data_IF_306633138704
#
_entry.id   IF_306633138704
#
_cell.length_a   1.000
_cell.length_b   1.000
_cell.length_c   1.000
_cell.angle_alpha   90.00
_cell.angle_beta   90.00
_cell.angle_gamma   90.00
#
_symmetry.space_group_name_H-M   'P 1'
#
loop_
_entity.id
_entity.type
_entity.pdbx_description
1 polymer ?
2 water ?
#
# COMPACT_ATOMS: atom_id res chain seq x y z
N UNK A 11 17.13 -11.24 -15.26
CA UNK A 11 18.39 -11.18 -14.53
C UNK A 11 18.58 -12.41 -13.64
N UNK A 12 18.16 -13.53 -14.19
CA UNK A 12 18.06 -14.88 -13.72
C UNK A 12 19.06 -15.30 -12.64
N UNK A 13 18.53 -16.07 -11.71
CA UNK A 13 19.15 -17.01 -10.81
C UNK A 13 18.27 -18.27 -10.80
N UNK A 14 18.84 -19.37 -10.35
CA UNK A 14 18.06 -20.60 -10.28
C UNK A 14 17.54 -20.82 -8.87
N UNK A 15 17.84 -19.85 -7.98
CA UNK A 15 17.33 -20.06 -6.63
C UNK A 15 15.86 -19.66 -6.56
N UNK A 16 15.08 -20.32 -5.72
CA UNK A 16 13.74 -19.86 -5.36
C UNK A 16 13.80 -18.95 -4.12
N UNK A 17 15.00 -18.51 -3.78
CA UNK A 17 15.16 -17.67 -2.59
C UNK A 17 15.04 -16.18 -2.91
N UNK A 18 14.23 -15.50 -2.12
CA UNK A 18 14.01 -14.06 -2.14
C UNK A 18 14.22 -13.53 -0.72
N UNK A 19 15.32 -12.80 -0.55
CA UNK A 19 15.72 -12.25 0.75
C UNK A 19 15.10 -10.87 0.98
N UNK A 20 14.50 -10.74 2.16
CA UNK A 20 13.81 -9.55 2.61
C UNK A 20 14.82 -8.52 3.13
N UNK A 21 14.88 -7.41 2.40
CA UNK A 21 15.62 -6.23 2.80
C UNK A 21 14.71 -5.34 3.65
N UNK A 22 14.97 -5.26 4.96
CA UNK A 22 14.05 -4.47 5.78
C UNK A 22 14.82 -3.54 6.70
N UNK A 23 15.80 -2.88 6.12
CA UNK A 23 16.76 -2.06 6.87
C UNK A 23 16.21 -0.65 7.06
N UNK A 24 16.58 0.03 8.15
CA UNK A 24 16.23 1.43 8.27
C UNK A 24 17.28 2.29 7.59
N UNK A 25 18.53 1.82 7.55
CA UNK A 25 19.63 2.52 6.88
C UNK A 25 20.07 1.81 5.59
N UNK A 26 20.16 2.56 4.50
CA UNK A 26 20.57 2.16 3.18
C UNK A 26 22.01 1.67 3.17
N UNK A 27 22.88 2.38 3.90
CA UNK A 27 24.30 2.00 3.81
C UNK A 27 24.49 0.55 4.26
N UNK A 28 23.71 0.19 5.27
CA UNK A 28 23.74 -1.17 5.76
C UNK A 28 23.12 -2.12 4.76
N UNK A 29 22.04 -1.68 4.11
CA UNK A 29 21.37 -2.60 3.19
C UNK A 29 22.31 -3.01 2.05
N UNK A 30 22.96 -2.04 1.43
CA UNK A 30 23.89 -2.27 0.34
C UNK A 30 25.12 -3.06 0.79
N UNK A 31 25.56 -2.84 2.01
CA UNK A 31 26.67 -3.64 2.53
C UNK A 31 26.35 -5.14 2.39
N UNK A 32 25.32 -5.55 3.10
CA UNK A 32 24.78 -6.90 3.02
C UNK A 32 24.69 -7.35 1.56
N UNK A 33 24.09 -6.47 0.76
CA UNK A 33 23.92 -6.74 -0.65
C UNK A 33 25.27 -7.05 -1.27
N UNK A 34 26.22 -6.17 -1.03
CA UNK A 34 27.57 -6.40 -1.56
C UNK A 34 28.15 -7.72 -1.08
N UNK A 35 27.67 -8.27 0.05
CA UNK A 35 28.23 -9.56 0.43
C UNK A 35 27.60 -10.72 -0.35
N UNK A 36 26.55 -10.52 -1.13
CA UNK A 36 25.94 -11.71 -1.73
C UNK A 36 25.83 -11.60 -3.24
N UNK A 37 25.21 -12.58 -3.90
CA UNK A 37 25.30 -12.49 -5.35
C UNK A 37 23.95 -12.68 -6.01
N UNK A 38 23.68 -11.88 -7.03
CA UNK A 38 22.44 -12.02 -7.80
C UNK A 38 22.15 -13.47 -8.20
N UNK A 39 23.17 -14.29 -8.41
CA UNK A 39 22.99 -15.67 -8.81
C UNK A 39 22.35 -16.46 -7.67
N UNK A 40 22.69 -16.07 -6.46
CA UNK A 40 22.37 -16.77 -5.23
C UNK A 40 20.94 -16.57 -4.74
N UNK A 41 20.38 -15.38 -4.99
CA UNK A 41 19.04 -15.12 -4.52
C UNK A 41 18.41 -13.96 -5.27
N UNK A 42 17.16 -13.71 -4.87
CA UNK A 42 16.49 -12.49 -5.31
C UNK A 42 16.29 -11.59 -4.09
N UNK A 43 15.95 -10.34 -4.38
CA UNK A 43 15.72 -9.40 -3.28
C UNK A 43 14.29 -8.87 -3.30
N UNK A 44 13.75 -8.77 -2.09
CA UNK A 44 12.45 -8.18 -1.86
C UNK A 44 12.55 -6.85 -1.12
N UNK A 45 12.02 -5.84 -1.76
CA UNK A 45 11.85 -4.49 -1.24
C UNK A 45 10.41 -4.30 -0.75
N UNK A 46 10.20 -3.96 0.52
CA UNK A 46 8.86 -3.76 1.07
C UNK A 46 8.48 -2.33 1.35
N UNK A 47 7.47 -2.12 2.19
CA UNK A 47 6.95 -0.78 2.48
C UNK A 47 8.00 0.03 3.25
N UNK A 48 8.75 -0.67 4.11
CA UNK A 48 9.77 0.02 4.90
C UNK A 48 10.76 0.73 3.98
N UNK A 49 11.68 -0.02 3.39
CA UNK A 49 12.72 0.57 2.55
C UNK A 49 12.15 1.46 1.46
N UNK A 50 10.92 1.20 1.00
CA UNK A 50 10.43 2.01 -0.12
C UNK A 50 10.00 3.39 0.35
N UNK A 51 9.41 3.41 1.55
CA UNK A 51 8.96 4.68 2.14
C UNK A 51 10.18 5.52 2.47
N UNK A 52 11.19 4.88 3.04
CA UNK A 52 12.45 5.57 3.26
C UNK A 52 13.14 5.94 1.96
N UNK A 53 13.28 5.02 1.01
CA UNK A 53 14.28 5.32 -0.04
C UNK A 53 13.77 5.32 -1.47
N UNK A 54 12.50 5.01 -1.73
CA UNK A 54 11.98 5.16 -3.08
C UNK A 54 12.54 4.28 -4.17
N UNK A 55 11.94 4.40 -5.35
CA UNK A 55 12.32 3.62 -6.52
C UNK A 55 13.82 3.71 -6.76
N UNK A 56 14.34 4.90 -6.49
CA UNK A 56 15.75 5.21 -6.65
C UNK A 56 16.63 4.13 -6.03
N UNK A 57 16.17 3.54 -4.92
CA UNK A 57 17.00 2.55 -4.25
C UNK A 57 16.84 1.17 -4.89
N UNK A 58 15.71 1.02 -5.58
CA UNK A 58 15.42 -0.22 -6.30
C UNK A 58 16.40 -0.31 -7.47
N UNK A 59 16.40 0.75 -8.29
CA UNK A 59 17.47 0.90 -9.26
C UNK A 59 18.85 0.63 -8.69
N UNK A 60 19.14 0.92 -7.43
CA UNK A 60 20.53 0.69 -6.98
C UNK A 60 20.80 -0.81 -7.01
N UNK A 61 19.82 -1.53 -6.48
CA UNK A 61 19.91 -2.97 -6.39
C UNK A 61 19.89 -3.63 -7.77
N UNK A 62 19.01 -3.09 -8.61
CA UNK A 62 18.81 -3.66 -9.94
C UNK A 62 20.05 -3.40 -10.80
N UNK A 63 20.79 -2.35 -10.47
CA UNK A 63 21.97 -2.09 -11.30
C UNK A 63 23.13 -2.96 -10.87
N UNK A 64 23.01 -3.59 -9.72
CA UNK A 64 24.03 -4.51 -9.22
C UNK A 64 23.64 -5.93 -9.64
N UNK A 65 22.73 -5.99 -10.60
CA UNK A 65 22.26 -7.19 -11.23
C UNK A 65 21.11 -7.94 -10.63
N UNK A 66 20.66 -7.59 -9.43
CA UNK A 66 19.59 -8.32 -8.79
C UNK A 66 18.19 -8.09 -9.35
N UNK A 67 17.37 -9.12 -9.16
CA UNK A 67 15.94 -9.16 -9.45
C UNK A 67 15.18 -8.66 -8.24
N UNK A 68 14.24 -7.73 -8.38
CA UNK A 68 13.56 -7.30 -7.15
C UNK A 68 12.09 -7.72 -7.14
N UNK A 69 11.66 -8.20 -5.99
CA UNK A 69 10.26 -8.30 -5.61
C UNK A 69 9.85 -7.03 -4.82
N UNK A 70 9.22 -6.14 -5.57
CA UNK A 70 8.60 -4.93 -5.05
C UNK A 70 7.31 -5.34 -4.33
N UNK A 71 7.47 -5.44 -3.03
CA UNK A 71 6.45 -5.87 -2.09
C UNK A 71 5.74 -4.70 -1.42
N UNK A 72 4.89 -4.03 -2.20
CA UNK A 72 4.16 -2.90 -1.68
C UNK A 72 2.67 -3.19 -1.52
N UNK A 73 2.23 -4.38 -1.89
CA UNK A 73 0.87 -4.87 -1.92
C UNK A 73 -0.17 -3.78 -2.22
N UNK A 74 -0.16 -3.21 -3.41
CA UNK A 74 -1.05 -2.12 -3.77
C UNK A 74 -2.51 -2.48 -3.46
N UNK A 75 -3.09 -1.64 -2.61
CA UNK A 75 -4.51 -1.78 -2.30
C UNK A 75 -5.15 -0.40 -2.37
N UNK A 76 -5.80 -0.15 -3.49
CA UNK A 76 -6.31 1.17 -3.85
C UNK A 76 -7.38 1.06 -4.93
N UNK A 77 -7.94 2.19 -5.37
CA UNK A 77 -8.91 2.10 -6.45
C UNK A 77 -8.24 1.63 -7.74
N UNK A 78 -9.03 1.02 -8.60
CA UNK A 78 -8.54 0.42 -9.83
C UNK A 78 -7.56 1.26 -10.63
N UNK A 79 -7.97 2.45 -11.06
CA UNK A 79 -7.12 3.24 -11.95
C UNK A 79 -5.76 3.47 -11.33
N UNK A 80 -5.82 3.63 -10.01
CA UNK A 80 -4.65 4.03 -9.22
C UNK A 80 -3.66 2.88 -9.09
N UNK A 81 -4.17 1.73 -8.65
CA UNK A 81 -3.38 0.52 -8.52
C UNK A 81 -2.72 0.19 -9.87
N UNK A 82 -3.51 0.40 -10.91
CA UNK A 82 -3.11 0.30 -12.29
C UNK A 82 -1.91 1.20 -12.55
N UNK A 83 -2.04 2.47 -12.16
CA UNK A 83 -0.93 3.40 -12.28
C UNK A 83 0.32 2.96 -11.54
N UNK A 84 0.13 2.47 -10.31
CA UNK A 84 1.26 2.03 -9.51
C UNK A 84 1.95 0.78 -10.08
N UNK A 85 1.17 -0.18 -10.53
CA UNK A 85 1.70 -1.41 -11.12
C UNK A 85 2.49 -1.16 -12.41
N UNK A 86 1.96 -0.32 -13.29
CA UNK A 86 2.66 0.08 -14.51
C UNK A 86 3.99 0.74 -14.17
N UNK A 87 3.92 1.59 -13.15
CA UNK A 87 5.10 2.31 -12.69
C UNK A 87 6.11 1.33 -12.10
N UNK A 88 5.61 0.35 -11.37
CA UNK A 88 6.48 -0.73 -10.91
C UNK A 88 7.19 -1.39 -12.09
N UNK A 89 6.45 -1.57 -13.19
CA UNK A 89 6.98 -2.24 -14.36
C UNK A 89 8.07 -1.43 -15.02
N UNK A 90 7.78 -0.17 -15.26
CA UNK A 90 8.70 0.77 -15.89
C UNK A 90 10.00 0.89 -15.10
N UNK A 91 9.90 0.76 -13.80
CA UNK A 91 10.94 0.62 -12.82
C UNK A 91 11.79 -0.63 -13.08
N UNK A 92 11.23 -1.54 -13.86
CA UNK A 92 11.84 -2.80 -14.21
C UNK A 92 11.94 -3.80 -13.09
N UNK A 93 10.97 -3.92 -12.20
CA UNK A 93 11.15 -4.94 -11.16
C UNK A 93 10.66 -6.30 -11.65
N UNK A 94 11.07 -7.36 -10.99
CA UNK A 94 10.78 -8.72 -11.44
C UNK A 94 9.38 -9.16 -11.03
N UNK A 95 9.02 -8.86 -9.79
CA UNK A 95 7.71 -9.15 -9.22
C UNK A 95 7.13 -7.95 -8.47
N UNK A 96 5.81 -7.82 -8.53
CA UNK A 96 5.06 -6.78 -7.85
C UNK A 96 3.75 -7.36 -7.33
N UNK A 97 3.30 -7.05 -6.11
CA UNK A 97 2.00 -7.59 -5.72
C UNK A 97 0.95 -6.51 -5.43
N UNK A 98 -0.27 -7.06 -5.37
CA UNK A 98 -1.47 -6.28 -5.14
C UNK A 98 -2.26 -6.99 -4.06
N UNK A 99 -3.29 -6.37 -3.48
CA UNK A 99 -4.10 -7.05 -2.48
C UNK A 99 -5.29 -7.69 -3.17
N UNK A 100 -5.50 -8.99 -2.94
CA UNK A 100 -6.70 -9.58 -3.56
C UNK A 100 -7.97 -8.84 -3.11
N UNK A 101 -7.94 -8.37 -1.87
CA UNK A 101 -9.11 -7.77 -1.23
C UNK A 101 -9.47 -6.43 -1.87
N UNK A 102 -8.60 -5.93 -2.74
CA UNK A 102 -8.96 -4.79 -3.56
C UNK A 102 -10.07 -5.16 -4.52
N UNK A 103 -10.34 -6.45 -4.73
CA UNK A 103 -11.40 -6.85 -5.64
C UNK A 103 -10.97 -7.07 -7.08
N UNK A 104 -11.83 -7.77 -7.81
CA UNK A 104 -11.63 -8.19 -9.19
C UNK A 104 -11.37 -7.05 -10.14
N UNK A 105 -12.19 -6.00 -10.07
CA UNK A 105 -12.00 -4.86 -10.97
C UNK A 105 -10.61 -4.31 -10.77
N UNK A 106 -10.13 -4.35 -9.53
CA UNK A 106 -8.81 -3.78 -9.30
C UNK A 106 -7.74 -4.71 -9.85
N UNK A 107 -7.84 -5.99 -9.49
CA UNK A 107 -6.82 -6.95 -9.94
C UNK A 107 -6.76 -6.95 -11.47
N UNK A 108 -7.94 -6.88 -12.06
CA UNK A 108 -8.08 -6.82 -13.51
C UNK A 108 -7.36 -5.64 -14.12
N UNK A 109 -7.59 -4.46 -13.56
CA UNK A 109 -6.95 -3.26 -14.10
C UNK A 109 -5.43 -3.37 -13.96
N UNK A 110 -5.01 -4.05 -12.90
CA UNK A 110 -3.59 -4.25 -12.65
C UNK A 110 -3.00 -5.00 -13.83
N UNK A 111 -3.50 -6.21 -14.05
CA UNK A 111 -3.11 -7.07 -15.14
C UNK A 111 -3.05 -6.33 -16.48
N UNK A 112 -4.23 -5.80 -16.83
CA UNK A 112 -4.30 -5.11 -18.11
C UNK A 112 -3.28 -3.98 -18.25
N UNK A 113 -2.96 -3.37 -17.11
CA UNK A 113 -1.96 -2.32 -17.12
C UNK A 113 -0.60 -2.84 -17.59
N UNK A 114 -0.39 -4.10 -17.24
CA UNK A 114 0.90 -4.74 -17.48
C UNK A 114 1.02 -5.21 -18.92
N UNK A 115 -0.12 -5.46 -19.55
CA UNK A 115 -0.12 -5.97 -20.91
C UNK A 115 0.73 -5.23 -21.92
N UNK A 116 0.76 -3.91 -21.94
CA UNK A 116 1.69 -3.25 -22.86
C UNK A 116 3.16 -3.62 -22.67
N UNK A 117 3.55 -4.31 -21.61
CA UNK A 117 4.95 -4.59 -21.32
C UNK A 117 5.41 -5.94 -21.84
N UNK A 118 4.60 -6.57 -22.67
CA UNK A 118 4.88 -7.90 -23.19
C UNK A 118 5.38 -8.85 -22.12
N UNK A 119 6.37 -9.69 -22.45
CA UNK A 119 6.90 -10.55 -21.39
C UNK A 119 7.94 -9.80 -20.57
N UNK A 120 8.04 -8.48 -20.80
CA UNK A 120 8.84 -7.62 -19.93
C UNK A 120 8.10 -7.34 -18.63
N UNK A 121 6.79 -7.47 -18.73
CA UNK A 121 5.91 -7.37 -17.58
C UNK A 121 6.46 -8.14 -16.38
N UNK A 122 6.42 -7.53 -15.19
CA UNK A 122 6.80 -8.23 -13.97
C UNK A 122 5.81 -9.33 -13.61
N UNK A 123 6.20 -10.30 -12.78
CA UNK A 123 5.17 -11.21 -12.29
C UNK A 123 4.19 -10.41 -11.44
N UNK A 124 2.89 -10.58 -11.60
CA UNK A 124 1.82 -9.89 -10.89
C UNK A 124 1.12 -10.86 -9.95
N UNK A 125 1.42 -10.70 -8.69
CA UNK A 125 1.08 -11.52 -7.53
C UNK A 125 0.07 -10.81 -6.62
N UNK A 126 -0.90 -11.52 -6.06
CA UNK A 126 -1.93 -10.98 -5.19
C UNK A 126 -1.74 -11.47 -3.76
N UNK A 127 -1.84 -10.52 -2.83
CA UNK A 127 -1.91 -10.95 -1.43
C UNK A 127 -3.32 -11.48 -1.22
N UNK A 128 -3.43 -12.58 -0.47
CA UNK A 128 -4.77 -13.08 -0.18
C UNK A 128 -5.11 -12.67 1.25
N UNK A 129 -4.90 -13.60 2.17
CA UNK A 129 -5.03 -13.28 3.59
C UNK A 129 -3.63 -13.14 4.17
N UNK A 130 -3.30 -11.94 4.64
CA UNK A 130 -1.96 -11.68 5.11
C UNK A 130 -1.56 -12.74 6.12
N UNK A 131 -0.32 -13.19 6.01
CA UNK A 131 0.25 -14.20 6.90
C UNK A 131 -0.05 -13.96 8.38
N UNK A 132 -0.26 -12.73 8.81
CA UNK A 132 -0.38 -12.45 10.23
C UNK A 132 -1.81 -12.59 10.72
N UNK A 133 -2.79 -12.58 9.80
CA UNK A 133 -4.17 -12.44 10.27
C UNK A 133 -4.78 -13.75 10.75
N UNK A 134 -5.18 -13.68 12.02
CA UNK A 134 -5.82 -14.72 12.80
C UNK A 134 -7.34 -14.65 12.62
N UNK A 135 -8.01 -15.71 13.06
CA UNK A 135 -9.45 -15.78 12.87
C UNK A 135 -10.12 -14.57 13.51
N UNK A 136 -9.65 -14.30 14.71
CA UNK A 136 -10.01 -13.15 15.54
C UNK A 136 -10.05 -11.86 14.74
N UNK A 137 -8.92 -11.52 14.12
CA UNK A 137 -8.79 -10.35 13.27
C UNK A 137 -9.88 -10.25 12.24
N UNK A 138 -10.38 -11.39 11.77
CA UNK A 138 -11.40 -11.38 10.72
C UNK A 138 -12.78 -11.28 11.32
N UNK A 139 -12.86 -11.58 12.62
CA UNK A 139 -14.14 -11.31 13.28
C UNK A 139 -14.54 -9.84 13.12
N UNK A 140 -13.54 -9.02 13.40
CA UNK A 140 -13.65 -7.57 13.37
C UNK A 140 -14.19 -7.11 12.03
N UNK A 141 -13.63 -7.67 10.96
CA UNK A 141 -14.01 -7.26 9.60
C UNK A 141 -15.40 -7.74 9.22
N UNK A 142 -15.86 -8.75 9.94
CA UNK A 142 -17.11 -9.41 9.72
C UNK A 142 -17.01 -10.56 8.73
N UNK A 143 -15.89 -11.29 8.71
CA UNK A 143 -15.77 -12.43 7.82
C UNK A 143 -16.16 -13.72 8.55
N UNK A 144 -17.07 -14.45 7.91
CA UNK A 144 -17.49 -15.74 8.44
C UNK A 144 -16.42 -16.81 8.22
N UNK A 145 -15.70 -16.80 7.10
CA UNK A 145 -14.79 -17.90 6.81
C UNK A 145 -13.48 -17.78 7.58
N UNK A 146 -12.89 -18.92 7.95
CA UNK A 146 -11.55 -18.93 8.52
C UNK A 146 -10.52 -18.32 7.58
N UNK A 147 -9.36 -17.93 8.11
CA UNK A 147 -8.30 -17.34 7.27
C UNK A 147 -8.06 -18.18 6.00
N UNK A 148 -7.73 -19.43 6.25
CA UNK A 148 -7.60 -20.49 5.26
C UNK A 148 -8.69 -20.49 4.19
N UNK A 149 -9.94 -20.64 4.60
CA UNK A 149 -11.00 -20.66 3.59
C UNK A 149 -11.05 -19.35 2.81
N UNK A 150 -10.70 -18.27 3.53
CA UNK A 150 -10.86 -16.95 2.94
C UNK A 150 -9.73 -16.68 1.97
N UNK A 151 -8.55 -17.17 2.36
CA UNK A 151 -7.40 -16.98 1.45
C UNK A 151 -7.64 -17.67 0.12
N UNK A 152 -8.17 -18.89 0.21
CA UNK A 152 -8.50 -19.74 -0.94
C UNK A 152 -9.55 -19.13 -1.85
N UNK A 153 -10.61 -18.59 -1.23
CA UNK A 153 -11.57 -17.79 -1.98
C UNK A 153 -10.88 -16.68 -2.76
N UNK A 154 -9.96 -15.99 -2.10
CA UNK A 154 -9.14 -14.91 -2.64
C UNK A 154 -8.14 -15.41 -3.69
N UNK A 155 -7.50 -16.54 -3.44
CA UNK A 155 -6.68 -17.23 -4.44
C UNK A 155 -7.46 -17.49 -5.73
N UNK A 156 -8.68 -18.02 -5.62
CA UNK A 156 -9.39 -18.28 -6.89
C UNK A 156 -9.74 -16.99 -7.62
N UNK A 157 -10.11 -15.96 -6.86
CA UNK A 157 -10.49 -14.69 -7.51
C UNK A 157 -9.28 -14.18 -8.27
N UNK A 158 -8.11 -14.39 -7.66
CA UNK A 158 -6.85 -13.96 -8.28
C UNK A 158 -6.66 -14.71 -9.59
N UNK A 159 -6.74 -16.04 -9.49
CA UNK A 159 -6.57 -16.84 -10.73
C UNK A 159 -7.64 -16.44 -11.74
N UNK A 160 -8.90 -16.41 -11.32
CA UNK A 160 -9.96 -16.00 -12.24
C UNK A 160 -9.65 -14.65 -12.90
N UNK A 161 -8.93 -13.78 -12.22
CA UNK A 161 -8.59 -12.46 -12.74
C UNK A 161 -7.38 -12.49 -13.64
N UNK A 162 -6.72 -13.65 -13.65
CA UNK A 162 -5.64 -13.92 -14.56
C UNK A 162 -4.30 -13.38 -14.15
N UNK A 163 -4.04 -13.41 -12.84
CA UNK A 163 -2.69 -12.99 -12.44
C UNK A 163 -1.87 -14.27 -12.25
N UNK A 164 -0.58 -14.09 -12.08
CA UNK A 164 0.45 -15.11 -12.11
C UNK A 164 0.56 -15.92 -10.85
N UNK A 165 -0.15 -15.54 -9.78
CA UNK A 165 -0.02 -16.33 -8.56
C UNK A 165 -0.46 -15.55 -7.33
N UNK A 166 -0.10 -16.09 -6.18
CA UNK A 166 -0.48 -15.52 -4.91
C UNK A 166 0.60 -15.58 -3.86
N UNK A 167 0.64 -14.58 -2.98
CA UNK A 167 1.44 -14.75 -1.79
C UNK A 167 0.70 -15.73 -0.90
N UNK A 168 1.33 -16.75 -0.32
CA UNK A 168 0.51 -17.57 0.60
C UNK A 168 1.34 -18.27 1.67
N UNK A 169 0.67 -18.66 2.76
CA UNK A 169 1.38 -19.33 3.82
C UNK A 169 1.81 -20.73 3.45
N UNK A 170 2.90 -21.15 4.07
CA UNK A 170 3.44 -22.48 3.84
C UNK A 170 2.42 -23.53 4.22
N UNK A 171 1.60 -23.19 5.22
CA UNK A 171 0.55 -24.12 5.62
C UNK A 171 -0.51 -24.29 4.54
N UNK A 172 -0.50 -23.48 3.48
CA UNK A 172 -1.49 -23.60 2.42
C UNK A 172 -0.85 -23.97 1.09
N UNK A 173 0.46 -24.04 1.06
CA UNK A 173 1.23 -24.20 -0.16
C UNK A 173 0.86 -25.48 -0.91
N UNK A 174 0.74 -26.57 -0.17
CA UNK A 174 0.44 -27.85 -0.78
C UNK A 174 -0.97 -27.87 -1.37
N UNK A 175 -1.97 -27.60 -0.54
CA UNK A 175 -3.35 -27.56 -1.03
C UNK A 175 -3.52 -26.62 -2.21
N UNK A 176 -2.87 -25.45 -2.23
CA UNK A 176 -3.03 -24.52 -3.34
C UNK A 176 -2.43 -25.02 -4.65
N UNK A 177 -1.25 -25.65 -4.54
CA UNK A 177 -0.63 -26.26 -5.72
C UNK A 177 -1.58 -27.29 -6.33
N UNK A 178 -2.14 -28.13 -5.46
CA UNK A 178 -3.13 -29.10 -5.87
C UNK A 178 -4.36 -28.47 -6.51
N UNK A 179 -4.88 -27.42 -5.88
CA UNK A 179 -6.10 -26.82 -6.38
C UNK A 179 -5.81 -25.97 -7.61
N UNK A 180 -4.80 -25.11 -7.58
CA UNK A 180 -4.67 -24.15 -8.68
C UNK A 180 -3.66 -24.59 -9.74
N UNK A 181 -2.89 -25.64 -9.41
CA UNK A 181 -1.88 -26.14 -10.32
C UNK A 181 -0.48 -25.60 -10.08
N UNK A 182 0.44 -25.80 -11.03
CA UNK A 182 1.82 -25.37 -10.80
C UNK A 182 2.21 -24.09 -11.48
N UNK A 183 1.48 -23.70 -12.54
CA UNK A 183 1.85 -22.42 -13.14
C UNK A 183 1.36 -21.26 -12.29
N UNK A 184 0.48 -21.55 -11.33
CA UNK A 184 0.02 -20.59 -10.34
C UNK A 184 1.12 -20.44 -9.29
N UNK A 185 1.87 -19.35 -9.47
CA UNK A 185 3.02 -19.11 -8.60
C UNK A 185 2.56 -18.94 -7.15
N UNK A 186 3.24 -19.59 -6.23
CA UNK A 186 3.09 -19.48 -4.79
C UNK A 186 4.32 -18.84 -4.16
N UNK A 187 4.12 -17.65 -3.60
CA UNK A 187 5.21 -16.95 -2.92
C UNK A 187 5.01 -17.12 -1.44
N UNK A 188 5.98 -17.68 -0.71
CA UNK A 188 5.73 -17.76 0.73
C UNK A 188 6.92 -17.29 1.57
N UNK A 189 6.50 -16.61 2.63
CA UNK A 189 7.37 -16.11 3.69
C UNK A 189 7.41 -17.05 4.87
N UNK A 190 8.32 -16.79 5.80
CA UNK A 190 8.38 -17.62 7.01
C UNK A 190 9.22 -18.85 6.79
N UNK A 191 10.12 -18.76 5.82
CA UNK A 191 10.99 -19.88 5.48
C UNK A 191 12.23 -19.81 6.37
N UNK A 192 12.66 -20.98 6.83
CA UNK A 192 13.77 -21.00 7.77
C UNK A 192 14.54 -22.31 7.63
N UNK A 193 15.82 -22.17 7.32
CA UNK A 193 16.74 -23.28 7.14
C UNK A 193 16.62 -24.34 8.23
N UNK A 194 16.52 -23.92 9.49
CA UNK A 194 16.50 -24.90 10.58
C UNK A 194 16.36 -24.21 11.93
N UNK A 204 6.30 -22.83 10.36
CA UNK A 204 7.54 -22.40 9.73
C UNK A 204 8.23 -23.54 8.99
N UNK A 205 7.86 -23.71 7.73
CA UNK A 205 8.55 -24.65 6.87
C UNK A 205 10.04 -24.35 6.79
N UNK A 206 10.78 -25.22 6.13
CA UNK A 206 12.19 -25.04 5.83
C UNK A 206 12.33 -24.91 4.32
N UNK A 207 13.44 -24.36 3.84
CA UNK A 207 13.70 -24.30 2.40
C UNK A 207 13.42 -25.64 1.72
N UNK A 208 13.86 -26.67 2.43
CA UNK A 208 13.65 -28.06 2.10
C UNK A 208 12.17 -28.40 2.07
N UNK A 209 11.54 -28.29 3.24
CA UNK A 209 10.10 -28.56 3.29
C UNK A 209 9.32 -27.71 2.29
N UNK A 210 9.71 -26.44 2.12
CA UNK A 210 8.91 -25.55 1.29
C UNK A 210 8.91 -26.02 -0.16
N UNK A 211 10.10 -26.36 -0.63
CA UNK A 211 10.17 -26.78 -2.04
C UNK A 211 9.21 -27.94 -2.28
N UNK A 212 9.41 -28.95 -1.45
CA UNK A 212 8.57 -30.15 -1.44
C UNK A 212 7.09 -29.79 -1.51
N UNK A 213 6.62 -28.81 -0.74
CA UNK A 213 5.21 -28.43 -0.81
C UNK A 213 4.86 -27.93 -2.20
N UNK A 214 5.86 -27.48 -2.94
CA UNK A 214 5.66 -26.92 -4.27
C UNK A 214 5.70 -25.40 -4.22
N UNK A 215 6.15 -24.77 -3.12
CA UNK A 215 6.10 -23.30 -3.19
C UNK A 215 7.13 -22.77 -4.18
N UNK A 216 6.70 -21.84 -5.01
CA UNK A 216 7.53 -21.35 -6.10
C UNK A 216 8.60 -20.38 -5.65
N UNK A 217 8.35 -19.50 -4.68
CA UNK A 217 9.43 -18.58 -4.27
C UNK A 217 9.41 -18.46 -2.75
N UNK A 218 10.54 -18.62 -2.08
CA UNK A 218 10.57 -18.63 -0.62
C UNK A 218 11.27 -17.39 -0.08
N UNK A 219 10.49 -16.61 0.67
CA UNK A 219 11.02 -15.38 1.22
C UNK A 219 11.60 -15.68 2.60
N UNK A 220 12.86 -15.32 2.74
CA UNK A 220 13.72 -15.53 3.90
C UNK A 220 14.27 -14.20 4.40
N UNK A 221 14.07 -13.94 5.70
CA UNK A 221 14.56 -12.68 6.25
C UNK A 221 15.88 -12.85 6.98
N UNK A 222 15.81 -12.57 8.27
CA UNK A 222 16.88 -12.57 9.24
C UNK A 222 17.84 -13.74 9.12
N UNK A 223 17.42 -14.99 8.94
CA UNK A 223 18.34 -16.12 8.72
C UNK A 223 19.48 -15.76 7.79
N UNK A 224 19.12 -15.11 6.69
CA UNK A 224 20.16 -14.64 5.79
C UNK A 224 20.75 -13.32 6.25
N UNK A 225 19.97 -12.24 6.21
CA UNK A 225 20.50 -10.91 6.53
C UNK A 225 21.24 -10.91 7.87
N UNK A 226 20.63 -11.53 8.87
CA UNK A 226 21.30 -11.63 10.18
C UNK A 226 22.11 -12.91 10.28
N UNK A 227 22.66 -13.35 9.16
CA UNK A 227 23.63 -14.44 9.13
C UNK A 227 25.04 -13.89 9.03
N UNK A 228 25.97 -14.37 9.85
CA UNK A 228 27.37 -13.96 9.61
C UNK A 228 27.93 -14.89 8.54
N UNK A 229 28.39 -14.31 7.43
CA UNK A 229 28.65 -15.01 6.19
C UNK A 229 27.34 -15.49 5.57
N UNK A 230 26.45 -14.56 5.25
CA UNK A 230 25.14 -14.94 4.73
C UNK A 230 25.28 -15.48 3.31
N UNK A 231 26.36 -15.06 2.66
CA UNK A 231 26.61 -15.58 1.31
C UNK A 231 26.89 -17.08 1.41
N UNK A 232 27.59 -17.46 2.49
CA UNK A 232 27.71 -18.91 2.68
C UNK A 232 26.27 -19.41 2.85
N UNK A 233 25.62 -18.90 3.89
CA UNK A 233 24.25 -19.22 4.24
C UNK A 233 23.35 -19.34 3.01
N UNK A 234 23.55 -18.43 2.06
CA UNK A 234 22.71 -18.48 0.88
C UNK A 234 23.07 -19.70 0.05
N UNK A 235 24.34 -19.76 -0.31
CA UNK A 235 24.85 -20.86 -1.11
C UNK A 235 24.57 -22.21 -0.45
N UNK A 236 24.60 -22.27 0.88
CA UNK A 236 24.20 -23.49 1.55
C UNK A 236 22.71 -23.78 1.31
N UNK A 237 21.87 -22.76 1.46
CA UNK A 237 20.44 -22.88 1.18
C UNK A 237 20.22 -23.58 -0.17
N UNK A 238 20.90 -23.07 -1.20
CA UNK A 238 20.69 -23.65 -2.51
C UNK A 238 21.40 -25.00 -2.64
N UNK A 239 22.47 -25.22 -1.88
CA UNK A 239 23.08 -26.54 -1.92
C UNK A 239 22.01 -27.54 -1.47
N UNK A 240 21.40 -27.24 -0.33
CA UNK A 240 20.32 -28.10 0.17
C UNK A 240 19.23 -28.36 -0.85
N UNK A 241 19.03 -27.44 -1.80
CA UNK A 241 18.03 -27.66 -2.83
C UNK A 241 18.69 -28.30 -4.05
N UNK A 242 19.94 -28.74 -3.90
CA UNK A 242 20.62 -29.46 -4.97
C UNK A 242 19.74 -30.61 -5.45
N UNK A 243 19.08 -31.24 -4.49
CA UNK A 243 18.06 -32.25 -4.56
C UNK A 243 16.85 -31.82 -5.39
N UNK B 12 0.93 25.64 8.45
CA UNK B 12 -0.46 25.83 8.87
C UNK B 12 -1.26 26.56 7.80
N UNK B 13 -2.55 26.25 7.77
CA UNK B 13 -3.51 26.88 6.89
C UNK B 13 -4.91 26.67 7.50
N UNK B 14 -5.86 27.47 7.06
CA UNK B 14 -7.21 27.37 7.62
C UNK B 14 -8.10 26.63 6.63
N UNK B 15 -7.60 26.43 5.40
CA UNK B 15 -8.51 25.78 4.48
C UNK B 15 -8.67 24.31 4.84
N UNK B 16 -9.85 23.79 4.57
CA UNK B 16 -10.08 22.34 4.57
C UNK B 16 -9.67 21.67 3.27
N UNK B 17 -9.15 22.43 2.31
CA UNK B 17 -8.86 21.88 0.99
C UNK B 17 -7.52 21.18 0.87
N UNK B 18 -7.57 19.94 0.38
CA UNK B 18 -6.44 19.12 -0.01
C UNK B 18 -6.51 18.78 -1.50
N UNK B 19 -5.52 19.28 -2.23
CA UNK B 19 -5.39 19.12 -3.68
C UNK B 19 -4.56 17.86 -4.00
N UNK B 20 -5.17 17.02 -4.81
CA UNK B 20 -4.61 15.77 -5.28
C UNK B 20 -3.56 16.01 -6.35
N UNK B 21 -2.32 15.69 -6.03
CA UNK B 21 -1.25 15.77 -7.04
C UNK B 21 -1.14 14.42 -7.74
N UNK B 22 -1.64 14.35 -8.98
CA UNK B 22 -1.69 13.05 -9.64
C UNK B 22 -1.02 13.15 -11.01
N UNK B 23 0.18 13.70 -10.91
CA UNK B 23 1.06 13.93 -12.02
C UNK B 23 2.02 12.75 -12.18
N UNK B 24 2.42 12.53 -13.41
CA UNK B 24 3.42 11.54 -13.77
C UNK B 24 4.67 12.30 -14.24
N UNK B 25 4.62 13.62 -14.14
CA UNK B 25 5.73 14.51 -14.36
C UNK B 25 5.94 15.46 -13.17
N UNK B 26 7.06 15.32 -12.50
CA UNK B 26 7.51 15.97 -11.29
C UNK B 26 7.62 17.49 -11.40
N UNK B 27 8.13 17.93 -12.54
CA UNK B 27 8.36 19.36 -12.75
C UNK B 27 7.08 20.04 -13.19
N UNK B 28 6.20 19.24 -13.80
CA UNK B 28 4.87 19.69 -14.12
C UNK B 28 4.04 19.95 -12.88
N UNK B 29 4.23 19.12 -11.86
CA UNK B 29 3.48 19.28 -10.61
C UNK B 29 3.94 20.53 -9.86
N UNK B 30 5.25 20.75 -9.78
CA UNK B 30 5.76 21.90 -9.04
C UNK B 30 5.37 23.21 -9.71
N UNK B 31 5.29 23.19 -11.04
CA UNK B 31 4.79 24.37 -11.75
C UNK B 31 3.42 24.78 -11.20
N UNK B 32 2.47 23.87 -11.29
CA UNK B 32 1.16 24.03 -10.68
C UNK B 32 1.31 24.55 -9.24
N UNK B 33 2.10 23.77 -8.53
CA UNK B 33 2.31 24.01 -7.10
C UNK B 33 2.81 25.42 -6.88
N UNK B 34 3.74 25.83 -7.75
CA UNK B 34 4.26 27.20 -7.60
C UNK B 34 3.24 28.26 -7.91
N UNK B 35 2.13 27.91 -8.55
CA UNK B 35 1.10 28.90 -8.85
C UNK B 35 0.10 29.06 -7.72
N UNK B 36 0.32 28.42 -6.58
CA UNK B 36 -0.62 28.50 -5.45
C UNK B 36 0.14 28.62 -4.14
N UNK B 37 -0.56 28.69 -3.01
CA UNK B 37 0.20 28.99 -1.79
C UNK B 37 -0.15 28.07 -0.63
N UNK B 38 0.86 27.65 0.12
CA UNK B 38 0.68 26.83 1.31
C UNK B 38 -0.39 27.35 2.25
N UNK B 39 -0.54 28.65 2.40
CA UNK B 39 -1.57 29.24 3.26
C UNK B 39 -2.97 28.88 2.78
N UNK B 40 -3.04 28.55 1.49
CA UNK B 40 -4.23 28.26 0.73
C UNK B 40 -4.71 26.83 0.86
N UNK B 41 -3.80 25.85 0.97
CA UNK B 41 -4.27 24.47 1.04
C UNK B 41 -3.13 23.51 1.32
N UNK B 42 -3.53 22.25 1.46
CA UNK B 42 -2.53 21.18 1.65
C UNK B 42 -2.47 20.36 0.37
N UNK B 43 -1.53 19.42 0.28
CA UNK B 43 -1.39 18.63 -0.94
C UNK B 43 -1.55 17.14 -0.66
N UNK B 44 -2.07 16.39 -1.64
CA UNK B 44 -2.06 14.95 -1.52
C UNK B 44 -1.14 14.27 -2.53
N UNK B 45 -0.13 13.56 -2.04
CA UNK B 45 0.66 12.61 -2.81
C UNK B 45 0.15 11.18 -2.59
N UNK B 46 -0.26 10.52 -3.67
CA UNK B 46 -0.71 9.16 -3.65
C UNK B 46 0.21 8.12 -4.28
N UNK B 47 -0.36 6.96 -4.61
CA UNK B 47 0.46 5.84 -5.07
C UNK B 47 1.08 6.15 -6.42
N UNK B 48 0.45 6.97 -7.25
CA UNK B 48 0.98 7.34 -8.54
C UNK B 48 2.35 8.02 -8.51
N UNK B 49 2.38 9.23 -7.98
CA UNK B 49 3.56 10.04 -7.77
C UNK B 49 4.59 9.38 -6.85
N UNK B 50 4.16 8.50 -5.94
CA UNK B 50 5.05 7.98 -4.93
C UNK B 50 5.78 6.73 -5.42
N UNK B 51 5.11 5.98 -6.31
CA UNK B 51 5.76 4.84 -6.94
C UNK B 51 6.77 5.39 -7.95
N UNK B 52 6.33 6.35 -8.75
CA UNK B 52 7.24 7.04 -9.65
C UNK B 52 8.36 7.77 -8.95
N UNK B 53 8.11 8.43 -7.80
CA UNK B 53 9.11 9.35 -7.27
C UNK B 53 9.53 9.15 -5.84
N UNK B 54 8.86 8.40 -4.98
CA UNK B 54 9.38 8.17 -3.64
C UNK B 54 9.32 9.36 -2.70
N UNK B 55 9.93 9.19 -1.52
CA UNK B 55 9.95 10.22 -0.48
C UNK B 55 10.53 11.55 -0.98
N UNK B 56 11.49 11.39 -1.87
CA UNK B 56 12.30 12.46 -2.41
C UNK B 56 11.48 13.59 -2.97
N UNK B 57 10.30 13.29 -3.52
CA UNK B 57 9.54 14.36 -4.18
C UNK B 57 8.62 15.06 -3.19
N UNK B 58 8.29 14.32 -2.14
CA UNK B 58 7.53 14.77 -0.99
C UNK B 58 8.30 15.90 -0.31
N UNK B 59 9.56 15.60 -0.08
CA UNK B 59 10.52 16.61 0.38
C UNK B 59 10.47 17.88 -0.46
N UNK B 60 10.43 17.75 -1.78
CA UNK B 60 10.42 18.93 -2.64
C UNK B 60 9.19 19.79 -2.39
N UNK B 61 8.05 19.12 -2.29
CA UNK B 61 6.80 19.77 -1.91
C UNK B 61 6.89 20.36 -0.51
N UNK B 62 7.51 19.60 0.39
CA UNK B 62 7.68 20.11 1.74
C UNK B 62 8.65 21.28 1.76
N UNK B 63 9.65 21.28 0.88
CA UNK B 63 10.63 22.35 0.84
C UNK B 63 9.97 23.66 0.39
N UNK B 64 8.81 23.55 -0.22
CA UNK B 64 8.11 24.74 -0.70
C UNK B 64 7.04 25.14 0.32
N UNK B 65 7.26 24.61 1.51
CA UNK B 65 6.46 24.75 2.69
C UNK B 65 5.10 24.13 2.76
N UNK B 66 4.74 23.21 1.86
CA UNK B 66 3.39 22.65 1.93
C UNK B 66 3.20 21.56 2.97
N UNK B 67 1.93 21.39 3.35
CA UNK B 67 1.51 20.28 4.21
C UNK B 67 1.09 19.11 3.31
N UNK B 68 1.62 17.94 3.59
CA UNK B 68 1.40 16.82 2.67
C UNK B 68 0.60 15.71 3.31
N UNK B 69 -0.45 15.29 2.63
CA UNK B 69 -1.20 14.06 2.87
C UNK B 69 -0.59 12.97 1.96
N UNK B 70 0.17 12.10 2.59
CA UNK B 70 0.78 10.89 2.02
C UNK B 70 -0.32 9.82 2.03
N UNK B 71 -0.96 9.72 0.88
CA UNK B 71 -2.11 8.84 0.68
C UNK B 71 -1.70 7.48 0.14
N UNK B 72 -1.01 6.69 0.95
CA UNK B 72 -0.45 5.42 0.52
C UNK B 72 -1.22 4.20 1.03
N UNK B 73 -2.27 4.40 1.79
CA UNK B 73 -3.14 3.40 2.39
C UNK B 73 -2.42 2.11 2.77
N UNK B 74 -1.40 2.19 3.63
CA UNK B 74 -0.66 1.02 4.05
C UNK B 74 -1.58 -0.11 4.51
N UNK B 75 -1.37 -1.27 3.89
CA UNK B 75 -2.12 -2.46 4.25
C UNK B 75 -1.16 -3.65 4.23
N UNK B 76 -0.75 -4.06 5.42
CA UNK B 76 0.35 -5.00 5.55
C UNK B 76 0.34 -5.65 6.92
N UNK B 77 1.38 -6.44 7.25
CA UNK B 77 1.35 -6.99 8.61
C UNK B 77 1.66 -5.85 9.59
N UNK B 78 1.18 -5.98 10.82
CA UNK B 78 1.35 -4.94 11.84
C UNK B 78 2.79 -4.42 11.95
N UNK B 79 3.75 -5.31 12.12
CA UNK B 79 5.15 -4.91 12.24
C UNK B 79 5.55 -4.00 11.08
N UNK B 80 5.11 -4.39 9.89
CA UNK B 80 5.54 -3.65 8.70
C UNK B 80 4.81 -2.32 8.59
N UNK B 81 3.49 -2.39 8.71
CA UNK B 81 2.64 -1.22 8.67
C UNK B 81 3.19 -0.17 9.63
N UNK B 82 3.49 -0.64 10.84
CA UNK B 82 4.10 0.20 11.86
C UNK B 82 5.34 0.92 11.31
N UNK B 83 6.25 0.11 10.78
CA UNK B 83 7.49 0.68 10.26
C UNK B 83 7.21 1.65 9.12
N UNK B 84 6.20 1.33 8.33
CA UNK B 84 5.84 2.20 7.21
C UNK B 84 5.37 3.57 7.68
N UNK B 85 4.48 3.57 8.67
CA UNK B 85 3.92 4.81 9.21
C UNK B 85 4.98 5.64 9.92
N UNK B 86 5.82 5.01 10.74
CA UNK B 86 6.94 5.72 11.33
C UNK B 86 7.74 6.46 10.25
N UNK B 87 7.99 5.77 9.15
CA UNK B 87 8.78 6.28 8.04
C UNK B 87 8.15 7.54 7.44
N UNK B 88 6.83 7.53 7.39
CA UNK B 88 6.13 8.69 6.85
C UNK B 88 6.29 9.88 7.79
N UNK B 89 6.28 9.55 9.07
CA UNK B 89 6.46 10.57 10.11
C UNK B 89 7.89 11.10 10.09
N UNK B 90 8.87 10.21 9.94
CA UNK B 90 10.26 10.60 9.79
C UNK B 90 10.42 11.54 8.58
N UNK B 91 9.69 11.25 7.53
CA UNK B 91 9.54 12.03 6.31
C UNK B 91 8.98 13.42 6.62
N UNK B 92 8.29 13.47 7.76
CA UNK B 92 7.57 14.66 8.18
C UNK B 92 6.32 14.95 7.40
N UNK B 93 5.54 13.94 7.01
CA UNK B 93 4.29 14.32 6.32
C UNK B 93 3.22 14.76 7.31
N UNK B 94 2.16 15.39 6.87
CA UNK B 94 1.13 15.96 7.74
C UNK B 94 0.11 14.93 8.18
N UNK B 95 -0.31 14.13 7.22
CA UNK B 95 -1.30 13.08 7.38
C UNK B 95 -0.81 11.81 6.70
N UNK B 96 -1.19 10.65 7.20
CA UNK B 96 -0.89 9.37 6.56
C UNK B 96 -2.06 8.42 6.74
N UNK B 97 -2.42 7.64 5.72
CA UNK B 97 -3.49 6.67 5.96
C UNK B 97 -3.04 5.21 5.85
N UNK B 98 -3.91 4.40 6.41
CA UNK B 98 -3.80 2.96 6.59
C UNK B 98 -5.12 2.36 6.17
N UNK B 99 -5.17 1.05 5.96
CA UNK B 99 -6.44 0.41 5.64
C UNK B 99 -7.04 -0.12 6.94
N UNK B 100 -8.29 0.22 7.23
CA UNK B 100 -8.92 -0.38 8.41
C UNK B 100 -8.98 -1.88 8.26
N UNK B 101 -9.12 -2.35 7.01
CA UNK B 101 -9.36 -3.78 6.77
C UNK B 101 -8.14 -4.62 7.12
N UNK B 102 -7.02 -3.97 7.38
CA UNK B 102 -5.84 -4.60 7.94
C UNK B 102 -6.09 -5.02 9.36
N UNK B 103 -7.16 -4.48 9.95
CA UNK B 103 -7.51 -4.89 11.31
C UNK B 103 -6.86 -4.09 12.42
N UNK B 104 -7.36 -4.41 13.60
CA UNK B 104 -7.06 -3.70 14.84
C UNK B 104 -5.58 -3.68 15.19
N UNK B 105 -4.96 -4.85 15.22
CA UNK B 105 -3.55 -4.94 15.62
C UNK B 105 -2.72 -4.11 14.64
N UNK B 106 -3.14 -4.13 13.37
CA UNK B 106 -2.35 -3.34 12.45
C UNK B 106 -2.52 -1.85 12.78
N UNK B 107 -3.76 -1.41 12.90
CA UNK B 107 -4.06 0.00 13.18
C UNK B 107 -3.36 0.48 14.44
N UNK B 108 -3.53 -0.27 15.51
CA UNK B 108 -2.90 -0.10 16.78
C UNK B 108 -1.40 0.06 16.72
N UNK B 109 -0.77 -0.91 16.04
CA UNK B 109 0.68 -0.85 15.92
C UNK B 109 1.07 0.39 15.12
N UNK B 110 0.22 0.70 14.13
CA UNK B 110 0.41 1.94 13.38
C UNK B 110 0.46 3.09 14.37
N UNK B 111 -0.63 3.23 15.13
CA UNK B 111 -0.78 4.27 16.13
C UNK B 111 0.39 4.32 17.10
N UNK B 112 0.65 3.18 17.75
CA UNK B 112 1.73 3.15 18.73
C UNK B 112 3.09 3.51 18.18
N UNK B 113 3.22 3.40 16.88
CA UNK B 113 4.48 3.73 16.23
C UNK B 113 4.71 5.24 16.20
N UNK B 114 3.57 5.93 16.16
CA UNK B 114 3.57 7.38 16.02
C UNK B 114 3.72 8.05 17.37
N UNK B 115 3.57 7.30 18.44
CA UNK B 115 3.74 7.87 19.78
C UNK B 115 5.04 8.63 20.02
N UNK B 116 6.19 8.09 19.66
CA UNK B 116 7.44 8.83 19.87
C UNK B 116 7.58 10.11 19.06
N UNK B 117 6.74 10.45 18.10
CA UNK B 117 6.89 11.72 17.38
C UNK B 117 6.13 12.86 18.08
N UNK B 118 5.52 12.50 19.20
CA UNK B 118 4.67 13.38 19.97
C UNK B 118 3.78 14.23 19.09
N UNK B 119 3.75 15.53 19.37
CA UNK B 119 2.93 16.52 18.70
C UNK B 119 3.39 16.78 17.27
N UNK B 120 4.43 16.08 16.83
CA UNK B 120 4.93 16.13 15.46
C UNK B 120 4.38 15.00 14.61
N UNK B 121 3.97 13.91 15.26
CA UNK B 121 3.31 12.80 14.60
C UNK B 121 2.21 13.29 13.65
N UNK B 122 2.15 12.74 12.45
CA UNK B 122 1.10 13.07 11.50
C UNK B 122 -0.27 12.55 11.91
N UNK B 123 -1.29 13.13 11.30
CA UNK B 123 -2.65 12.63 11.46
C UNK B 123 -2.69 11.19 10.91
N UNK B 124 -3.28 10.28 11.67
CA UNK B 124 -3.43 8.88 11.33
C UNK B 124 -4.91 8.56 11.10
N UNK B 125 -5.19 8.37 9.84
CA UNK B 125 -6.44 8.18 9.13
C UNK B 125 -6.52 6.80 8.49
N UNK B 126 -7.66 6.13 8.50
CA UNK B 126 -7.85 4.81 7.96
C UNK B 126 -8.77 4.82 6.74
N UNK B 127 -8.38 4.09 5.69
CA UNK B 127 -9.32 3.87 4.59
C UNK B 127 -10.37 2.91 5.10
N UNK B 128 -11.63 3.06 4.73
CA UNK B 128 -12.59 2.04 5.21
C UNK B 128 -12.90 1.12 4.04
N UNK B 129 -13.95 1.45 3.32
CA UNK B 129 -14.33 0.90 2.06
C UNK B 129 -13.96 1.93 0.99
N UNK B 130 -13.25 1.49 -0.04
CA UNK B 130 -12.78 2.44 -1.04
C UNK B 130 -14.00 3.04 -1.72
N UNK B 131 -13.88 4.31 -2.07
CA UNK B 131 -14.97 5.03 -2.71
C UNK B 131 -15.46 4.34 -3.98
N UNK B 132 -14.60 3.54 -4.61
CA UNK B 132 -14.85 2.89 -5.87
C UNK B 132 -15.57 1.55 -5.72
N UNK B 133 -15.47 0.94 -4.55
CA UNK B 133 -16.01 -0.40 -4.35
C UNK B 133 -17.52 -0.42 -4.18
N UNK B 134 -18.12 -1.20 -5.07
CA UNK B 134 -19.58 -1.32 -5.19
C UNK B 134 -20.01 -2.57 -4.46
N UNK B 135 -21.31 -2.74 -4.30
CA UNK B 135 -21.78 -3.89 -3.53
C UNK B 135 -21.26 -5.20 -4.11
N UNK B 136 -21.46 -5.31 -5.43
CA UNK B 136 -20.96 -6.39 -6.27
C UNK B 136 -19.55 -6.80 -5.89
N UNK B 137 -18.68 -5.78 -5.88
CA UNK B 137 -17.28 -6.00 -5.53
C UNK B 137 -17.17 -6.63 -4.16
N UNK B 138 -18.12 -6.37 -3.26
CA UNK B 138 -17.94 -6.84 -1.89
C UNK B 138 -18.43 -8.26 -1.72
N UNK B 139 -19.37 -8.63 -2.59
CA UNK B 139 -19.80 -10.03 -2.48
C UNK B 139 -18.70 -10.98 -2.94
N UNK B 140 -18.00 -10.59 -4.01
CA UNK B 140 -16.83 -11.34 -4.48
C UNK B 140 -15.94 -11.74 -3.31
N UNK B 141 -15.73 -10.79 -2.40
CA UNK B 141 -14.92 -10.95 -1.22
C UNK B 141 -15.66 -11.75 -0.15
N UNK B 142 -16.95 -11.94 -0.36
CA UNK B 142 -17.77 -12.74 0.53
C UNK B 142 -18.18 -12.00 1.78
N UNK B 143 -18.62 -10.77 1.52
CA UNK B 143 -19.02 -9.85 2.59
C UNK B 143 -20.50 -9.58 2.48
N UNK B 144 -21.27 -9.81 3.55
CA UNK B 144 -22.73 -9.68 3.48
C UNK B 144 -23.23 -8.26 3.67
N UNK B 145 -22.54 -7.42 4.42
CA UNK B 145 -22.97 -6.04 4.64
C UNK B 145 -22.81 -5.15 3.42
N UNK B 146 -23.72 -4.19 3.28
CA UNK B 146 -23.53 -3.18 2.26
C UNK B 146 -22.22 -2.45 2.46
N UNK B 147 -21.75 -1.81 1.38
CA UNK B 147 -20.55 -0.96 1.47
C UNK B 147 -20.67 0.05 2.63
N UNK B 148 -21.77 0.77 2.63
CA UNK B 148 -22.20 1.72 3.63
C UNK B 148 -22.15 1.16 5.05
N UNK B 149 -22.83 0.03 5.26
CA UNK B 149 -22.83 -0.56 6.60
C UNK B 149 -21.43 -0.96 7.03
N UNK B 150 -20.67 -1.42 6.03
CA UNK B 150 -19.35 -2.01 6.27
C UNK B 150 -18.32 -0.92 6.46
N UNK B 151 -18.46 0.15 5.67
CA UNK B 151 -17.60 1.30 5.94
C UNK B 151 -17.71 1.78 7.40
N UNK B 152 -18.95 1.85 7.90
CA UNK B 152 -19.22 2.31 9.25
C UNK B 152 -18.64 1.42 10.35
N UNK B 153 -18.83 0.12 10.15
CA UNK B 153 -18.18 -0.87 11.00
C UNK B 153 -16.68 -0.60 11.04
N UNK B 154 -16.12 -0.29 9.87
CA UNK B 154 -14.69 -0.03 9.72
C UNK B 154 -14.31 1.28 10.38
N UNK B 155 -15.11 2.33 10.17
CA UNK B 155 -15.03 3.58 10.94
C UNK B 155 -14.98 3.33 12.44
N UNK B 156 -15.94 2.53 12.97
CA UNK B 156 -15.96 2.35 14.41
C UNK B 156 -14.74 1.63 14.95
N UNK B 157 -14.25 0.71 14.12
CA UNK B 157 -13.10 -0.11 14.55
C UNK B 157 -11.92 0.83 14.69
N UNK B 158 -11.86 1.76 13.72
CA UNK B 158 -10.77 2.73 13.65
C UNK B 158 -10.79 3.61 14.90
N UNK B 159 -11.97 4.14 15.17
CA UNK B 159 -12.19 4.96 16.36
C UNK B 159 -11.77 4.19 17.59
N UNK B 160 -12.35 2.99 17.71
CA UNK B 160 -11.93 2.08 18.77
C UNK B 160 -10.43 1.91 18.80
N UNK B 161 -9.72 1.99 17.67
CA UNK B 161 -8.29 1.72 17.71
C UNK B 161 -7.48 2.95 18.07
N UNK B 162 -8.17 4.09 18.13
CA UNK B 162 -7.55 5.32 18.59
C UNK B 162 -6.98 6.19 17.49
N UNK B 163 -7.38 5.96 16.25
CA UNK B 163 -6.86 6.75 15.14
C UNK B 163 -7.60 8.09 15.03
N UNK B 164 -7.08 8.98 14.22
CA UNK B 164 -7.54 10.37 14.20
C UNK B 164 -8.73 10.62 13.31
N UNK B 165 -9.04 9.64 12.45
CA UNK B 165 -10.16 9.88 11.55
C UNK B 165 -10.23 8.77 10.52
N UNK B 166 -11.09 9.00 9.55
CA UNK B 166 -11.42 8.05 8.49
C UNK B 166 -11.47 8.72 7.15
N UNK B 167 -11.13 8.03 6.07
CA UNK B 167 -11.44 8.64 4.77
C UNK B 167 -12.90 8.31 4.49
N UNK B 168 -13.77 9.22 4.08
CA UNK B 168 -15.09 8.64 3.78
C UNK B 168 -15.84 9.43 2.73
N UNK B 169 -16.74 8.78 2.01
CA UNK B 169 -17.52 9.40 0.97
C UNK B 169 -18.44 10.49 1.48
N UNK B 170 -18.75 11.42 0.58
CA UNK B 170 -19.69 12.50 0.89
C UNK B 170 -21.01 11.89 1.33
N UNK B 171 -21.34 10.81 0.63
CA UNK B 171 -22.60 10.13 0.91
C UNK B 171 -22.64 9.59 2.33
N UNK B 172 -21.51 9.45 3.01
CA UNK B 172 -21.55 8.94 4.38
C UNK B 172 -21.19 10.01 5.40
N UNK B 173 -20.87 11.20 4.89
CA UNK B 173 -20.22 12.24 5.68
C UNK B 173 -21.09 12.74 6.83
N UNK B 174 -22.35 13.00 6.53
CA UNK B 174 -23.35 13.42 7.50
C UNK B 174 -23.56 12.40 8.60
N UNK B 175 -23.99 11.17 8.30
CA UNK B 175 -24.17 10.22 9.39
C UNK B 175 -22.90 9.95 10.17
N UNK B 176 -21.73 10.00 9.55
CA UNK B 176 -20.48 9.64 10.25
C UNK B 176 -20.07 10.68 11.28
N UNK B 177 -20.26 11.95 10.95
CA UNK B 177 -20.08 13.04 11.90
C UNK B 177 -21.08 12.94 13.04
N UNK B 178 -22.38 12.80 12.76
CA UNK B 178 -23.37 12.57 13.80
C UNK B 178 -23.03 11.37 14.69
N UNK B 179 -22.54 10.28 14.10
CA UNK B 179 -22.24 9.09 14.88
C UNK B 179 -20.89 9.18 15.55
N UNK B 180 -19.86 9.69 14.88
CA UNK B 180 -18.52 9.61 15.48
C UNK B 180 -18.05 10.90 16.12
N UNK B 181 -18.74 12.01 15.85
CA UNK B 181 -18.38 13.26 16.46
C UNK B 181 -17.27 14.01 15.75
N UNK B 182 -16.71 15.03 16.39
CA UNK B 182 -15.95 16.08 15.72
C UNK B 182 -14.44 15.91 15.86
N UNK B 183 -13.96 15.14 16.83
CA UNK B 183 -12.50 15.01 16.87
C UNK B 183 -12.06 13.87 15.94
N UNK B 184 -13.05 13.18 15.43
CA UNK B 184 -12.88 12.12 14.44
C UNK B 184 -12.82 12.76 13.06
N UNK B 185 -11.62 13.05 12.53
CA UNK B 185 -11.55 13.75 11.26
C UNK B 185 -12.17 12.93 10.13
N UNK B 186 -12.93 13.56 9.26
CA UNK B 186 -13.59 13.03 8.09
C UNK B 186 -12.87 13.48 6.81
N UNK B 187 -12.14 12.58 6.15
CA UNK B 187 -11.45 12.98 4.91
C UNK B 187 -12.28 12.56 3.72
N UNK B 188 -12.73 13.50 2.88
CA UNK B 188 -13.57 13.04 1.77
C UNK B 188 -13.14 13.65 0.44
N UNK B 189 -13.10 12.72 -0.49
CA UNK B 189 -12.66 12.95 -1.86
C UNK B 189 -13.82 13.29 -2.77
N UNK B 190 -13.55 13.65 -4.02
CA UNK B 190 -14.59 13.86 -5.01
C UNK B 190 -15.41 15.11 -4.77
N UNK B 191 -14.77 16.08 -4.12
CA UNK B 191 -15.42 17.38 -3.90
C UNK B 191 -15.28 18.20 -5.18
N UNK B 192 -16.36 18.87 -5.60
CA UNK B 192 -16.30 19.69 -6.80
C UNK B 192 -17.10 20.98 -6.61
N UNK B 193 -16.41 22.11 -6.73
CA UNK B 193 -17.04 23.43 -6.69
C UNK B 193 -18.27 23.47 -7.58
N UNK B 194 -18.12 22.83 -8.73
CA UNK B 194 -19.16 22.61 -9.72
C UNK B 194 -18.62 21.82 -10.91
N UNK B 204 -20.70 13.04 -4.81
CA UNK B 204 -20.14 14.35 -5.16
C UNK B 204 -20.87 15.52 -4.50
N UNK B 205 -20.21 16.04 -3.46
CA UNK B 205 -20.59 17.28 -2.83
C UNK B 205 -19.89 18.45 -3.51
N UNK B 206 -20.29 19.63 -3.08
CA UNK B 206 -19.58 20.86 -3.33
C UNK B 206 -18.77 21.21 -2.08
N UNK B 207 -17.76 22.04 -2.23
CA UNK B 207 -16.98 22.45 -1.05
C UNK B 207 -17.87 22.93 0.08
N UNK B 208 -18.91 23.63 -0.34
CA UNK B 208 -19.92 24.21 0.54
C UNK B 208 -20.75 23.12 1.18
N UNK B 209 -21.35 22.26 0.37
CA UNK B 209 -22.11 21.15 0.94
C UNK B 209 -21.26 20.32 1.91
N UNK B 210 -20.00 20.11 1.54
CA UNK B 210 -19.09 19.33 2.35
C UNK B 210 -18.88 20.00 3.71
N UNK B 211 -18.68 21.32 3.65
CA UNK B 211 -18.51 22.06 4.90
C UNK B 211 -19.69 21.76 5.80
N UNK B 212 -20.88 22.01 5.25
CA UNK B 212 -22.11 21.80 5.98
C UNK B 212 -22.22 20.37 6.51
N UNK B 213 -21.93 19.36 5.71
CA UNK B 213 -22.08 17.98 6.16
C UNK B 213 -21.12 17.66 7.32
N UNK B 214 -20.12 18.50 7.47
CA UNK B 214 -19.20 18.42 8.60
C UNK B 214 -17.83 17.90 8.22
N UNK B 215 -17.57 17.63 6.94
CA UNK B 215 -16.27 17.03 6.61
C UNK B 215 -15.12 18.01 6.82
N UNK B 216 -14.05 17.49 7.42
CA UNK B 216 -12.90 18.26 7.82
C UNK B 216 -11.92 18.55 6.70
N UNK B 217 -11.62 17.58 5.86
CA UNK B 217 -10.61 17.85 4.83
C UNK B 217 -11.20 17.38 3.51
N UNK B 218 -11.22 18.27 2.53
CA UNK B 218 -11.95 17.96 1.30
C UNK B 218 -10.94 17.90 0.15
N UNK B 219 -10.83 16.70 -0.41
CA UNK B 219 -9.86 16.50 -1.47
C UNK B 219 -10.48 16.83 -2.82
N UNK B 220 -9.82 17.74 -3.49
CA UNK B 220 -10.15 18.34 -4.78
C UNK B 220 -8.99 18.12 -5.76
N UNK B 221 -9.33 17.68 -6.97
CA UNK B 221 -8.28 17.40 -7.93
C UNK B 221 -8.36 18.25 -9.18
N UNK B 222 -8.71 17.61 -10.28
CA UNK B 222 -8.87 18.23 -11.59
C UNK B 222 -9.52 19.61 -11.50
N UNK B 223 -10.63 19.79 -10.80
CA UNK B 223 -11.25 21.11 -10.59
C UNK B 223 -10.22 22.21 -10.36
N UNK B 224 -9.33 21.95 -9.42
CA UNK B 224 -8.26 22.89 -9.17
C UNK B 224 -7.08 22.70 -10.12
N UNK B 225 -6.48 21.52 -10.14
CA UNK B 225 -5.29 21.28 -10.94
C UNK B 225 -5.51 21.57 -12.42
N UNK B 226 -6.73 21.39 -12.92
CA UNK B 226 -6.93 21.64 -14.35
C UNK B 226 -7.43 23.05 -14.61
N UNK B 227 -7.51 23.88 -13.58
CA UNK B 227 -7.95 25.25 -13.74
C UNK B 227 -6.85 26.14 -14.32
N UNK B 228 -7.22 26.92 -15.34
CA UNK B 228 -6.25 27.93 -15.80
C UNK B 228 -6.36 29.10 -14.82
N UNK B 229 -5.26 29.36 -14.12
CA UNK B 229 -5.29 30.11 -12.89
C UNK B 229 -6.07 29.33 -11.83
N UNK B 230 -5.46 28.21 -11.42
CA UNK B 230 -6.10 27.39 -10.39
C UNK B 230 -6.15 28.18 -9.09
N UNK B 231 -5.20 29.10 -8.95
CA UNK B 231 -5.13 29.89 -7.73
C UNK B 231 -6.38 30.74 -7.56
N UNK B 232 -6.92 31.28 -8.65
CA UNK B 232 -8.21 31.97 -8.48
C UNK B 232 -9.21 30.92 -8.03
N UNK B 233 -9.20 29.79 -8.73
CA UNK B 233 -10.04 28.65 -8.41
C UNK B 233 -10.03 28.32 -6.93
N UNK B 234 -8.82 28.16 -6.40
CA UNK B 234 -8.67 27.94 -4.98
C UNK B 234 -9.36 29.05 -4.19
N UNK B 235 -8.89 30.25 -4.44
CA UNK B 235 -9.32 31.48 -3.77
C UNK B 235 -10.84 31.54 -3.69
N UNK B 236 -11.53 31.15 -4.75
CA UNK B 236 -12.99 31.18 -4.70
C UNK B 236 -13.55 30.13 -3.76
N UNK B 237 -12.88 28.99 -3.73
CA UNK B 237 -13.37 27.88 -2.92
C UNK B 237 -13.42 28.32 -1.46
N UNK B 238 -12.30 28.83 -0.92
CA UNK B 238 -12.31 29.10 0.52
C UNK B 238 -13.11 30.36 0.88
N UNK B 239 -13.09 31.34 -0.01
CA UNK B 239 -13.93 32.51 0.25
C UNK B 239 -15.37 32.01 0.35
N UNK B 240 -15.78 31.24 -0.65
CA UNK B 240 -17.04 30.54 -0.59
C UNK B 240 -17.22 29.79 0.72
N UNK B 241 -16.14 29.28 1.30
CA UNK B 241 -16.25 28.54 2.55
C UNK B 241 -16.21 29.50 3.74
N UNK B 242 -15.95 30.79 3.53
CA UNK B 242 -15.84 31.65 4.70
C UNK B 242 -17.15 31.66 5.47
N UNK B 243 -18.27 31.78 4.76
CA UNK B 243 -19.55 31.64 5.47
C UNK B 243 -19.96 30.17 5.54
#
# INVERSE_FOLDING_TARGET
>A
MTLTASSSSRAVTNSPVVVALDYHNRDDALAFVDKIDPRDCRLKVGKEMFTLFGPQFVRELQQRGFDIFLDLKFHDIPNTAAHAVAAAADLGVWMVNVHASGGARMMTAAREALVPFGKDAPLLIAVTVLTSMEASDLVDLGMTLSPADYAERLAALTQKCGLDGVVCSAQEAVRFKQVFGQEFKLVTPGIRPQGSEAGDQRRIMTPEQALSAGVDYMVIGRPVTQSVDPAQTLKAINASLQRSA
>B
MTLTASSSSRAVTNSPVVVALDYHNRDDALAFVDKIDPRDCRLKVGKEMFTLFGPQFVRELQQRGFDIFLDLKFHDIPNTAAHAVAAAADLGVWMVNVHASGGARMMTAAREALVPFGKDAPLLIAVTVLTSMEASDLVDLGMTLSPADYAERLAALTQKCGLDGVVCSAQEAVRFKQVFGQEFKLVTPGIRPQGSEAGDQRRIMTPEQALSAGVDYMVIGRPVTQSVDPAQTLKAINASLQRSA
#
